data_IF_835027286082
#
_entry.id   IF_835027286082
#
_cell.length_a   1.000
_cell.length_b   1.000
_cell.length_c   1.000
_cell.angle_alpha   90.00
_cell.angle_beta   90.00
_cell.angle_gamma   90.00
#
_symmetry.space_group_name_H-M   'P 1'
#
loop_
_entity.id
_entity.type
_entity.pdbx_description
1 polymer ?
#
# COMPACT_ATOMS: atom_id res chain seq x y z
N UNK A 1 1.21 -0.75 -15.30
CA UNK A 1 2.71 -1.33 -14.46
C UNK A 1 2.92 -1.59 -13.22
N UNK A 2 2.90 -2.42 -12.53
CA UNK A 2 3.03 -3.11 -11.55
C UNK A 2 4.36 -2.64 -10.45
N UNK A 3 4.12 -2.64 -9.53
CA UNK A 3 5.46 -1.85 -8.94
C UNK A 3 6.36 -2.66 -8.69
N UNK A 4 6.70 -4.10 -9.13
CA UNK A 4 7.61 -4.86 -9.67
C UNK A 4 8.14 -4.58 -10.87
N UNK A 5 7.65 -3.92 -11.68
CA UNK A 5 7.85 -3.96 -13.39
C UNK A 5 8.68 -2.12 -12.69
N UNK A 6 7.93 -1.48 -12.08
CA UNK A 6 9.17 -0.48 -11.73
C UNK A 6 10.43 -0.36 -11.58
N UNK A 7 10.41 -1.29 -10.26
CA UNK A 7 11.58 -1.55 -9.33
C UNK A 7 13.08 -2.27 -10.48
N UNK A 8 12.24 -3.34 -11.58
CA UNK A 8 13.17 -3.40 -12.42
C UNK A 8 13.71 -2.51 -13.75
N UNK A 9 12.70 -1.89 -13.84
CA UNK A 9 13.02 -0.81 -14.59
C UNK A 9 13.92 0.03 -13.97
N UNK A 10 14.03 0.68 -12.71
CA UNK A 10 14.77 0.95 -11.97
C UNK A 10 16.64 0.47 -12.20
N UNK A 11 16.53 -1.04 -11.82
CA UNK A 11 17.28 -1.47 -11.60
C UNK A 11 18.21 -1.74 -12.97
N UNK A 12 17.47 -1.85 -13.31
CA UNK A 12 18.00 -1.80 -15.48
C UNK A 12 19.07 -0.52 -15.96
N UNK A 13 18.09 0.48 -15.21
CA UNK A 13 18.97 1.64 -15.43
C UNK A 13 20.36 2.24 -14.69
N UNK A 14 20.30 1.14 -13.39
CA UNK A 14 21.89 2.07 -12.50
C UNK A 14 21.36 2.27 -11.64
N UNK A 15 20.52 2.50 -11.79
CA UNK A 15 19.84 3.67 -9.78
C UNK A 15 19.99 3.06 -8.58
N UNK A 16 20.80 3.05 -7.84
CA UNK A 16 21.56 2.66 -7.05
C UNK A 16 20.91 3.52 -5.58
N UNK A 17 20.79 4.28 -5.72
CA UNK A 17 20.78 5.00 -4.30
C UNK A 17 19.98 4.41 -3.83
N UNK A 18 19.66 4.72 -2.02
CA UNK A 18 18.87 4.48 -1.22
C UNK A 18 17.10 4.67 -1.41
N UNK A 19 16.50 3.83 -1.64
CA UNK A 19 14.91 3.77 -1.86
C UNK A 19 14.16 3.07 -1.18
N UNK A 20 12.83 3.37 -0.95
CA UNK A 20 11.26 2.47 -0.59
C UNK A 20 11.58 1.18 -1.68
N UNK A 21 11.80 -0.24 -1.77
CA UNK A 21 11.37 -0.93 -3.06
C UNK A 21 8.99 -1.74 -2.48
N UNK A 22 8.87 -2.26 -3.54
CA UNK A 22 7.60 -3.19 -3.48
C UNK A 22 7.70 -4.01 -2.30
N UNK A 23 8.99 -4.71 -2.16
CA UNK A 23 9.28 -6.09 -1.31
C UNK A 23 9.46 -4.65 0.04
N UNK A 24 10.16 -4.11 0.94
CA UNK A 24 9.92 -3.14 2.11
C UNK A 24 8.55 -2.98 2.18
N UNK A 25 7.55 -2.65 1.74
CA UNK A 25 6.10 -2.06 2.07
C UNK A 25 5.39 -3.61 2.43
N UNK A 26 5.52 -4.33 1.22
CA UNK A 26 5.17 -5.91 1.63
C UNK A 26 5.75 -6.48 3.37
N UNK A 27 6.65 -6.08 3.51
CA UNK A 27 7.58 -6.75 4.82
C UNK A 27 6.77 -5.59 5.85
N UNK A 28 6.21 -4.22 5.71
CA UNK A 28 6.20 -3.15 6.55
C UNK A 28 4.53 -3.42 7.20
N UNK A 29 3.91 -4.15 6.49
CA UNK A 29 2.62 -4.78 6.97
C UNK A 29 2.55 -6.49 7.72
N UNK A 30 1.82 -6.47 9.11
CA UNK A 30 1.80 -7.74 9.78
C UNK A 30 0.37 -8.25 9.75
N UNK A 31 -0.77 -7.54 9.45
CA UNK A 31 -1.98 -7.92 9.75
C UNK A 31 -2.97 -7.27 8.50
N UNK A 32 -3.84 -7.70 8.12
CA UNK A 32 -4.71 -7.35 7.42
C UNK A 32 -6.32 -7.73 7.80
N UNK A 33 -7.14 -6.26 7.94
CA UNK A 33 -8.61 -6.70 8.56
C UNK A 33 -9.35 -6.27 7.10
N UNK A 34 -10.12 -6.62 6.79
CA UNK A 34 -11.49 -6.37 5.89
C UNK A 34 -12.87 -6.12 6.16
N UNK A 35 -13.41 -4.94 6.09
CA UNK A 35 -15.13 -4.77 6.28
C UNK A 35 -15.51 -4.65 5.27
N UNK A 36 -17.09 -4.96 5.09
CA UNK A 36 -17.70 -4.52 4.18
C UNK A 36 -19.13 -4.47 4.82
N UNK A 37 -19.79 -3.38 4.43
CA UNK A 37 -20.72 -2.87 5.35
C UNK A 37 -22.00 -3.02 4.72
N UNK A 38 -23.03 -3.85 5.76
CA UNK A 38 -24.30 -4.51 5.03
C UNK A 38 -25.17 -3.45 4.42
N UNK A 39 -25.83 -3.60 3.47
CA UNK A 39 -26.50 -3.15 1.98
C UNK A 39 -25.45 -2.02 1.56
N UNK A 40 -24.05 -1.63 1.66
CA UNK A 40 -23.29 -1.07 0.58
C UNK A 40 -22.05 -2.13 -0.15
N UNK A 41 -21.75 -1.13 -1.12
CA UNK A 41 -20.81 -1.74 -1.63
C UNK A 41 -19.15 -1.39 -1.42
N UNK A 42 -19.37 -1.24 -0.01
CA UNK A 42 -17.94 -0.29 0.05
C UNK A 42 -17.15 -1.46 1.01
N UNK A 43 -15.78 -1.34 0.31
CA UNK A 43 -14.70 -2.32 0.81
C UNK A 43 -13.78 -1.77 2.06
N UNK A 44 -13.95 -1.80 3.74
CA UNK A 44 -12.34 -1.25 3.89
C UNK A 44 -12.06 -2.01 4.31
N UNK A 45 -10.42 -1.74 3.88
CA UNK A 45 -8.87 -2.20 4.49
C UNK A 45 -8.24 -1.59 5.38
N UNK A 46 -7.78 -2.68 6.53
CA UNK A 46 -7.13 -2.15 7.81
C UNK A 46 -5.58 -2.84 7.77
N UNK A 47 -4.96 -2.08 7.02
CA UNK A 47 -3.38 -3.00 6.90
C UNK A 47 -2.99 -2.67 8.55
N UNK A 48 -2.37 -3.16 9.48
CA UNK A 48 -1.16 -2.92 10.64
C UNK A 48 0.21 -2.74 10.23
N UNK A 49 0.91 -2.10 10.61
CA UNK A 49 2.56 -2.12 10.63
C UNK A 49 3.03 -2.66 11.55
N UNK A 50 4.48 -2.97 11.15
CA UNK A 50 5.33 -3.65 12.16
C UNK A 50 5.79 -2.78 13.41
N UNK A 51 5.56 -1.36 13.18
CA UNK A 51 5.83 -0.38 14.66
C UNK A 51 4.13 -0.26 15.05
N UNK A 52 3.04 -0.99 14.90
CA UNK A 52 1.94 -0.81 15.38
C UNK A 52 0.54 0.47 14.97
N UNK A 53 1.08 1.29 14.02
CA UNK A 53 0.89 1.85 12.97
C UNK A 53 -0.59 1.25 12.26
N UNK A 54 -1.53 1.81 12.21
CA UNK A 54 -2.76 1.83 11.22
C UNK A 54 -3.23 2.78 10.16
N UNK A 55 -2.84 1.40 8.86
CA UNK A 55 -3.09 2.24 7.74
C UNK A 55 -4.64 2.02 6.98
N UNK A 56 -5.32 3.02 6.84
CA UNK A 56 -6.67 3.00 6.60
C UNK A 56 -6.84 2.86 4.79
N UNK A 57 -7.23 1.78 3.92
CA UNK A 57 -7.46 2.13 2.46
C UNK A 57 -9.05 1.49 2.36
N UNK A 58 -9.76 2.07 1.14
CA UNK A 58 -11.60 1.82 0.38
C UNK A 58 -11.40 1.48 -0.83
N UNK A 59 -12.38 0.97 -1.08
CA UNK A 59 -12.67 1.05 -2.30
C UNK A 59 -14.84 0.79 -2.13
N UNK A 60 -14.77 1.94 -2.76
CA UNK A 60 -16.13 2.32 -3.15
C UNK A 60 -17.00 2.12 -4.67
N UNK A 61 -17.42 0.84 -4.87
CA UNK A 61 -17.41 0.52 -5.84
C UNK A 61 -18.94 1.60 -6.56
N UNK A 62 -19.15 2.04 -7.16
CA UNK A 62 -20.87 3.06 -7.65
C UNK A 62 -21.37 2.63 -7.92
N UNK A 63 -21.82 0.51 -8.28
CA UNK A 63 -23.18 0.26 -8.90
C UNK A 63 -22.83 -1.01 -8.18
N UNK A 64 -24.16 -1.71 -7.04
CA UNK A 64 -24.32 -3.22 -7.00
C UNK A 64 -23.73 -4.29 -7.81
N UNK A 65 -24.41 -3.79 -9.31
CA UNK A 65 -24.50 -4.55 -10.40
C UNK A 65 -22.72 -4.76 -10.91
N UNK A 66 -21.67 -4.37 -10.62
CA UNK A 66 -20.38 -4.53 -10.70
C UNK A 66 -19.66 -4.50 -8.98
N UNK A 67 -19.78 -4.84 -8.04
CA UNK A 67 -19.74 -5.06 -7.40
C UNK A 67 -18.79 -7.08 -6.97
N UNK A 68 -17.47 -6.47 -6.94
CA UNK A 68 -16.69 -7.47 -6.84
C UNK A 68 -16.27 -7.78 -5.24
N UNK A 69 -16.54 -8.55 -4.55
CA UNK A 69 -15.70 -8.61 -2.99
C UNK A 69 -14.21 -8.58 -3.19
N UNK A 70 -13.75 -9.73 -3.85
CA UNK A 70 -12.25 -10.12 -4.07
C UNK A 70 -11.65 -9.02 -4.96
N UNK A 71 -12.25 -8.15 -5.60
CA UNK A 71 -11.59 -6.82 -6.58
C UNK A 71 -11.71 -6.18 -5.77
N UNK A 72 -12.83 -5.73 -4.55
CA UNK A 72 -12.69 -4.30 -4.01
C UNK A 72 -11.51 -4.68 -2.48
N UNK A 73 -11.66 -6.08 -1.95
CA UNK A 73 -10.65 -5.97 -0.71
C UNK A 73 -8.71 -5.96 -1.60
N UNK A 74 -8.88 -6.14 -2.87
CA UNK A 74 -7.30 -5.60 -3.93
C UNK A 74 -7.14 -4.47 -3.97
N UNK A 75 -8.40 -3.81 -4.54
CA UNK A 75 -8.31 -2.16 -4.58
C UNK A 75 -8.22 -1.58 -3.01
N UNK A 76 -8.89 -1.69 -2.16
CA UNK A 76 -9.11 -0.74 -0.67
C UNK A 76 -7.25 -1.23 -0.01
N UNK A 77 -6.82 -2.67 -0.42
CA UNK A 77 -5.58 -3.21 -0.27
C UNK A 77 -4.27 -2.08 -0.92
N UNK A 78 -4.47 -1.83 -2.03
CA UNK A 78 -3.78 -1.14 -2.80
C UNK A 78 -3.69 0.46 -2.57
N UNK A 79 -4.70 1.21 -1.97
CA UNK A 79 -5.23 1.89 -1.69
C UNK A 79 -4.64 2.56 -0.55
N UNK A 80 -3.91 1.02 0.92
CA UNK A 80 -3.73 1.40 1.63
C UNK A 80 -2.21 1.11 1.54
N UNK A 81 -1.62 0.47 0.74
CA UNK A 81 -0.34 0.54 0.32
C UNK A 81 0.49 1.61 -0.14
N UNK A 82 -0.71 2.25 -0.99
CA UNK A 82 -0.28 3.86 -1.41
C UNK A 82 0.05 4.51 -0.77
N UNK A 83 -0.37 4.50 0.95
CA UNK A 83 -0.14 5.65 1.76
C UNK A 83 1.49 4.76 2.38
N UNK A 84 1.01 4.14 2.58
CA UNK A 84 2.58 3.37 3.20
C UNK A 84 3.69 4.07 2.69
N UNK A 85 3.69 3.69 1.13
CA UNK A 85 4.78 4.20 0.49
C UNK A 85 5.06 5.68 1.08
N UNK A 86 3.78 6.82 1.18
CA UNK A 86 4.20 7.86 1.69
C UNK A 86 4.96 7.76 2.85
N UNK A 87 4.94 7.29 3.34
CA UNK A 87 5.36 6.94 4.97
C UNK A 87 6.61 7.03 5.28
N UNK A 88 6.68 5.43 4.39
CA UNK A 88 8.09 4.90 4.26
C UNK A 88 9.05 5.84 3.54
N UNK A 89 8.91 6.63 2.26
CA UNK A 89 9.34 7.40 1.50
C UNK A 89 9.75 9.02 2.62
N UNK A 90 8.86 9.14 3.40
CA UNK A 90 9.27 10.36 4.31
C UNK A 90 10.18 10.13 5.58
N UNK A 91 10.01 8.42 6.02
CA UNK A 91 10.92 7.95 6.97
C UNK A 91 12.60 7.92 6.33
N UNK A 92 12.25 7.42 5.06
CA UNK A 92 13.72 7.57 4.19
C UNK A 92 14.67 8.97 4.44
N UNK A 93 13.49 9.58 4.17
CA UNK A 93 14.55 11.53 3.76
C UNK A 93 14.64 11.57 5.31
N UNK A 94 13.77 11.34 6.00
CA UNK A 94 14.44 11.60 7.60
C UNK A 94 15.58 10.76 7.83
N UNK A 95 15.88 9.87 7.54
CA UNK A 95 17.07 8.83 7.93
C UNK A 95 17.97 9.59 7.22
N UNK A 96 18.23 9.86 5.48
CA UNK A 96 18.80 10.41 5.27
C UNK A 96 19.30 12.02 5.43
N UNK A 97 18.32 12.94 5.77
CA UNK A 97 19.05 13.74 6.39
C UNK A 97 19.49 14.17 7.67
N UNK A 98 19.48 13.06 8.59
CA UNK A 98 20.08 12.96 9.70
C UNK A 98 21.68 12.44 9.86
N UNK A 99 22.23 11.70 8.57
CA UNK A 99 23.54 11.29 7.81
C UNK A 99 24.21 12.86 8.03
N UNK A 100 23.87 13.90 7.05
CA UNK A 100 24.69 15.02 6.96
C UNK A 100 24.71 15.71 8.01
#
# INVERSE_FOLDING_TARGET
MNDQDIEKEIQEKGLTAPRVTPDHIEKCIVKERYHVFDGSTFTSCLLTLVNGFTVHGESACASPENFDLALGKKIARDNAKNKIWMLEGYLLRDKLNAQV
#
